data_IF_271128953294
#
_entry.id   IF_271128953294
#
_cell.length_a   1.000
_cell.length_b   1.000
_cell.length_c   1.000
_cell.angle_alpha   90.00
_cell.angle_beta   90.00
_cell.angle_gamma   90.00
#
_symmetry.space_group_name_H-M   'P 1'
#
loop_
_entity.id
_entity.type
_entity.pdbx_description
1 polymer ?
#
# COMPACT_ATOMS: atom_id res chain seq x y z
N UNK A 1 -3.29 -7.26 -10.54
CA UNK A 1 -3.23 -7.55 -9.39
C UNK A 1 -4.31 -7.04 -8.33
N UNK A 2 -4.52 -7.15 -6.91
CA UNK A 2 -5.61 -6.09 -5.90
C UNK A 2 -4.88 -5.93 -4.90
N UNK A 3 -5.12 -4.45 -4.79
CA UNK A 3 -4.32 -3.71 -3.55
C UNK A 3 -5.33 -2.36 -3.19
N UNK A 4 -4.65 -2.08 -2.38
CA UNK A 4 -5.61 -0.55 -1.79
C UNK A 4 -5.14 0.59 -2.26
N UNK A 5 -6.25 1.52 -3.31
CA UNK A 5 -5.42 2.40 -3.44
C UNK A 5 -5.72 3.71 -2.68
N UNK A 6 -4.36 4.89 -2.26
CA UNK A 6 -4.07 5.44 -1.50
C UNK A 6 -4.67 7.24 -2.68
N UNK A 7 -4.92 7.90 -1.69
CA UNK A 7 -4.79 9.58 -2.01
C UNK A 7 -3.35 9.67 -1.87
N UNK A 8 -2.70 10.72 -2.70
CA UNK A 8 -1.39 11.34 -2.35
C UNK A 8 -1.42 11.43 -0.93
N UNK A 9 -2.16 12.29 0.15
CA UNK A 9 -1.77 12.54 1.11
C UNK A 9 -1.94 11.37 2.19
N UNK A 10 -2.54 10.22 2.00
CA UNK A 10 -2.66 9.08 2.70
C UNK A 10 -1.32 8.36 2.50
N UNK A 11 -0.71 8.33 0.95
CA UNK A 11 0.14 7.69 0.83
C UNK A 11 1.74 8.77 1.39
N UNK A 12 1.78 10.04 1.40
CA UNK A 12 2.29 10.68 2.18
C UNK A 12 2.51 10.67 3.49
N UNK A 13 1.44 10.84 4.03
CA UNK A 13 1.36 9.97 5.51
C UNK A 13 1.95 9.06 6.10
N UNK A 14 1.92 7.83 5.11
CA UNK A 14 2.74 6.60 5.79
C UNK A 14 4.03 6.19 4.83
N UNK A 15 4.37 6.60 4.46
CA UNK A 15 5.18 6.07 3.27
C UNK A 15 6.73 6.20 3.96
N UNK A 16 6.90 4.70 4.31
CA UNK A 16 8.53 4.71 5.30
C UNK A 16 8.09 4.75 6.66
N UNK A 17 6.85 4.56 6.69
CA UNK A 17 6.12 4.61 8.34
C UNK A 17 5.99 3.17 9.12
N UNK A 18 7.10 2.69 10.00
CA UNK A 18 7.06 1.73 10.78
C UNK A 18 5.88 1.36 11.52
N UNK A 19 4.94 -0.02 11.24
CA UNK A 19 3.75 -0.15 12.16
C UNK A 19 3.73 -1.54 12.75
N UNK A 20 5.48 -1.70 12.99
CA UNK A 20 6.36 -2.37 14.25
C UNK A 20 7.36 -2.37 13.93
N UNK A 21 8.11 -3.55 14.62
CA UNK A 21 9.83 -3.31 14.93
C UNK A 21 10.54 -3.44 13.69
N UNK A 22 10.40 -3.99 13.32
CA UNK A 22 10.83 -4.27 11.77
C UNK A 22 10.53 -4.09 9.89
N UNK A 23 8.84 -3.42 10.48
CA UNK A 23 7.81 -3.79 8.74
C UNK A 23 7.76 -2.13 8.76
N UNK A 24 7.62 -1.66 7.31
CA UNK A 24 7.26 -0.49 7.17
C UNK A 24 6.27 -0.54 6.04
N UNK A 25 5.57 0.46 5.92
CA UNK A 25 4.32 0.66 4.47
C UNK A 25 5.06 1.29 3.37
N UNK A 26 5.11 0.77 2.40
CA UNK A 26 5.43 0.92 1.14
C UNK A 26 4.47 1.06 0.00
N UNK A 27 4.62 2.14 -0.44
CA UNK A 27 3.31 2.19 -1.37
C UNK A 27 3.81 2.39 -3.09
N UNK A 28 3.20 1.86 -3.71
CA UNK A 28 4.03 1.33 -5.06
C UNK A 28 2.91 2.19 -5.88
N UNK A 29 3.34 2.75 -6.99
CA UNK A 29 2.50 3.51 -7.99
C UNK A 29 2.46 2.85 -9.18
N UNK A 30 1.08 2.33 -9.99
CA UNK A 30 0.71 2.09 -10.78
C UNK A 30 0.86 2.54 -12.06
N UNK A 31 0.58 2.00 -13.41
CA UNK A 31 0.28 2.56 -14.71
C UNK A 31 0.10 3.82 -14.92
N UNK A 32 -1.20 4.10 -13.80
CA UNK A 32 -1.95 5.22 -14.34
C UNK A 32 -1.34 6.46 -13.38
N UNK A 33 -0.78 6.16 -12.95
CA UNK A 33 -0.08 7.70 -11.50
C UNK A 33 -0.78 7.16 -10.31
N UNK A 34 -1.98 6.29 -10.09
CA UNK A 34 -2.48 6.29 -8.79
C UNK A 34 -1.75 5.54 -7.69
N UNK A 35 -1.62 5.58 -6.41
CA UNK A 35 -0.55 4.97 -5.39
C UNK A 35 -1.55 3.85 -5.01
N UNK A 36 -0.65 2.40 -4.08
CA UNK A 36 -1.48 1.49 -3.77
C UNK A 36 -0.67 1.36 -2.78
N UNK A 37 -1.13 0.39 -1.51
CA UNK A 37 -0.23 -0.21 -1.06
C UNK A 37 -0.76 -1.57 -0.68
N UNK A 38 -0.08 -2.53 -0.50
CA UNK A 38 -0.07 -3.81 -0.65
C UNK A 38 -0.03 -4.21 0.90
N UNK A 39 -1.40 -5.15 1.27
CA UNK A 39 -0.89 -5.81 2.74
C UNK A 39 -1.41 -6.83 2.71
N UNK A 40 -0.02 -8.06 2.87
CA UNK A 40 -0.53 -9.35 3.27
C UNK A 40 -1.76 -9.72 4.35
N UNK A 41 -2.01 -11.27 4.46
CA UNK A 41 -3.03 -11.31 5.53
C UNK A 41 -2.60 -11.21 7.35
N UNK A 42 -1.21 -11.26 7.19
CA UNK A 42 -0.46 -11.44 8.24
C UNK A 42 -0.62 -9.70 8.49
N UNK A 43 -0.13 -8.96 7.92
CA UNK A 43 -0.60 -7.34 7.55
C UNK A 43 -1.70 -6.72 8.11
N UNK A 44 -2.64 -7.34 7.65
CA UNK A 44 -4.30 -6.99 7.77
C UNK A 44 -4.42 -7.38 10.01
N UNK A 45 -3.91 -8.24 10.23
CA UNK A 45 -4.34 -8.93 11.42
C UNK A 45 -3.61 -8.11 12.33
N UNK A 46 -2.33 -7.90 11.93
CA UNK A 46 -1.85 -6.84 12.97
C UNK A 46 -2.23 -5.18 13.37
N UNK A 47 -2.49 -4.96 11.76
CA UNK A 47 -3.21 -3.62 11.63
C UNK A 47 -5.01 -3.34 11.92
N UNK A 48 -5.63 -4.29 12.07
CA UNK A 48 -6.91 -4.53 13.15
C UNK A 48 -6.86 -3.89 14.25
N UNK A 49 -7.67 -3.11 14.34
CA UNK A 49 -8.20 -2.66 15.98
C UNK A 49 -6.89 -1.82 16.59
N UNK A 50 -5.65 -1.44 15.43
CA UNK A 50 -4.76 -0.55 15.68
C UNK A 50 -4.71 1.18 14.78
N UNK A 51 -4.49 1.84 14.90
CA UNK A 51 -4.40 3.48 14.37
C UNK A 51 -4.08 3.29 12.91
N UNK A 52 -3.61 2.32 12.41
CA UNK A 52 -4.14 1.77 11.04
C UNK A 52 -4.95 1.19 10.49
N UNK A 53 -6.07 0.76 11.71
CA UNK A 53 -7.53 -0.24 10.76
C UNK A 53 -7.93 0.58 9.65
N UNK A 54 -7.74 1.95 9.56
CA UNK A 54 -8.33 2.55 8.12
C UNK A 54 -7.87 2.15 7.05
N UNK A 55 -6.64 2.02 6.78
CA UNK A 55 -5.83 1.02 6.02
C UNK A 55 -6.49 -0.34 5.16
N UNK A 56 -6.96 -0.94 6.31
CA UNK A 56 -7.68 -2.42 6.01
C UNK A 56 -9.06 -2.13 5.76
N UNK A 57 -9.95 -0.74 6.01
CA UNK A 57 -10.98 -0.62 5.69
C UNK A 57 -10.94 -0.01 4.39
N UNK A 58 -9.87 0.43 3.46
CA UNK A 58 -9.97 0.72 2.38
C UNK A 58 -10.50 -0.30 1.10
N UNK A 59 -11.69 -0.16 0.67
CA UNK A 59 -11.82 -1.13 -0.32
C UNK A 59 -10.61 -1.57 -1.08
N UNK A 60 -10.26 -2.52 -1.83
CA UNK A 60 -9.49 -3.15 -3.14
C UNK A 60 -9.69 -2.93 -4.52
N UNK A 61 -8.87 -2.23 -5.15
CA UNK A 61 -8.91 -2.29 -6.47
C UNK A 61 -8.21 -2.67 -7.23
N UNK A 62 -8.28 -3.10 -8.97
CA UNK A 62 -7.25 -3.01 -9.85
C UNK A 62 -5.98 -2.62 -9.75
N UNK A 63 -4.70 -3.07 -9.73
CA UNK A 63 -3.45 -2.77 -9.91
C UNK A 63 -2.95 -3.28 -11.17
N UNK A 64 -2.62 -1.95 -11.89
CA UNK A 64 -1.62 -2.03 -13.47
C UNK A 64 -0.09 -1.69 -13.03
N UNK A 65 0.72 -2.82 -12.90
CA UNK A 65 2.21 -2.64 -12.78
C UNK A 65 2.79 -1.72 -14.29
N UNK A 66 3.34 -0.41 -13.88
CA UNK A 66 4.56 -0.22 -14.38
C UNK A 66 5.22 -1.56 -15.62
N UNK A 67 5.05 -1.24 -16.79
CA UNK A 67 5.98 -1.47 -17.90
C UNK A 67 7.48 -1.68 -17.03
N UNK A 68 7.91 -3.37 -16.84
CA UNK A 68 9.41 -3.31 -16.37
C UNK A 68 9.95 -2.78 -17.76
N UNK A 69 10.97 -2.07 -18.17
CA UNK A 69 11.29 -1.59 -19.24
C UNK A 69 12.60 -3.10 -19.02
N UNK A 70 13.24 -3.45 -19.79
CA UNK A 70 14.40 -4.69 -20.25
C UNK A 70 15.66 -3.73 -19.64
N UNK A 71 16.21 -4.00 -18.70
CA UNK A 71 17.47 -3.23 -18.76
C UNK A 71 18.59 -2.90 -20.08
N UNK A 72 19.24 -2.19 -20.75
CA UNK A 72 19.52 -2.05 -21.89
C UNK A 72 21.05 -2.22 -21.82
#
# INVERSE_FOLDING_TARGET
MEARELTTEQKEDIQGVFFDEVTFFNCAQDINNNWFIFLSSTDISKLEGSQWQWLVDIPVSPFEPKPVNPPT
#
